data_IF_150817617799
#
_entry.id   IF_150817617799
#
_cell.length_a   1.000
_cell.length_b   1.000
_cell.length_c   1.000
_cell.angle_alpha   90.00
_cell.angle_beta   90.00
_cell.angle_gamma   90.00
#
_symmetry.space_group_name_H-M   'P 1'
#
loop_
_entity.id
_entity.type
_entity.pdbx_description
1 polymer ?
#
# COMPACT_ATOMS: atom_id res chain seq x y z
N UNK A 1 9.28 -1.52 -5.08
CA UNK A 1 8.36 -1.72 -3.91
C UNK A 1 8.66 -3.04 -2.64
N UNK A 2 8.17 -3.63 -2.98
CA UNK A 2 8.14 -4.92 -1.64
C UNK A 2 9.85 -5.45 -1.05
N UNK A 3 10.71 -5.77 -2.50
CA UNK A 3 12.18 -5.79 -1.99
C UNK A 3 12.79 -4.57 -0.93
N UNK A 4 12.23 -3.31 -1.28
CA UNK A 4 12.92 -2.29 -0.38
C UNK A 4 12.20 -2.33 0.85
N UNK A 5 11.27 -2.60 1.30
CA UNK A 5 10.03 -2.87 2.20
C UNK A 5 10.73 -4.09 2.90
N UNK A 6 11.22 -4.59 2.57
CA UNK A 6 11.89 -5.87 3.53
C UNK A 6 13.74 -5.82 3.43
N UNK A 7 14.00 -4.84 2.98
CA UNK A 7 15.63 -4.95 3.21
C UNK A 7 15.65 -4.59 4.68
N UNK A 8 15.04 -3.95 5.63
CA UNK A 8 15.40 -3.21 7.13
C UNK A 8 15.27 -4.91 7.65
N UNK A 9 14.42 -5.94 7.33
CA UNK A 9 13.81 -7.40 7.85
C UNK A 9 15.20 -7.93 7.32
N UNK A 10 15.48 -7.84 5.85
CA UNK A 10 16.66 -8.92 5.63
C UNK A 10 18.32 -8.44 6.03
N UNK A 11 18.03 -7.15 6.73
CA UNK A 11 19.62 -6.66 7.10
C UNK A 11 19.71 -7.04 8.68
N UNK A 12 18.49 -7.58 9.35
CA UNK A 12 18.15 -7.66 10.40
C UNK A 12 18.38 -6.76 11.63
N UNK A 13 17.90 -5.45 10.65
CA UNK A 13 17.23 -4.13 11.30
C UNK A 13 15.82 -4.14 11.47
N UNK A 14 15.08 -4.64 11.48
CA UNK A 14 13.54 -4.86 11.80
C UNK A 14 13.01 -6.40 11.90
N UNK A 15 11.95 -6.26 13.01
CA UNK A 15 11.24 -7.82 12.71
C UNK A 15 10.51 -8.32 12.17
N UNK A 16 10.11 -7.23 11.17
CA UNK A 16 8.21 -6.92 10.91
C UNK A 16 8.82 -6.31 9.75
N UNK A 17 7.92 -5.78 8.35
CA UNK A 17 7.88 -4.49 7.53
C UNK A 17 6.96 -3.76 8.50
N UNK A 18 6.70 -4.13 9.11
CA UNK A 18 5.95 -2.83 10.06
C UNK A 18 6.83 -1.91 10.88
N UNK A 19 7.79 -2.40 11.26
CA UNK A 19 9.02 -1.84 12.05
C UNK A 19 9.96 -1.83 10.83
N UNK A 20 9.84 -1.46 9.58
CA UNK A 20 10.92 -1.19 8.28
C UNK A 20 10.93 -0.37 8.31
N UNK A 21 11.84 0.93 9.30
CA UNK A 21 12.10 2.21 9.14
C UNK A 21 12.29 2.78 7.81
N UNK A 22 12.11 3.79 7.65
CA UNK A 22 11.88 4.69 6.25
C UNK A 22 11.54 4.26 5.03
N UNK A 23 10.93 3.08 4.44
CA UNK A 23 10.62 2.28 3.71
C UNK A 23 8.55 2.63 3.31
N UNK A 24 8.26 2.39 2.20
CA UNK A 24 7.22 2.95 1.97
C UNK A 24 6.16 2.21 2.59
N UNK A 25 6.36 0.68 2.90
CA UNK A 25 5.22 0.07 4.01
C UNK A 25 5.11 0.72 4.71
N UNK A 26 5.96 1.05 5.56
CA UNK A 26 5.56 2.00 6.68
C UNK A 26 4.94 3.23 6.76
N UNK A 27 5.17 3.87 5.72
CA UNK A 27 4.44 5.38 5.49
C UNK A 27 3.21 4.81 5.07
N UNK A 28 3.25 3.95 4.36
CA UNK A 28 1.65 3.24 3.82
C UNK A 28 0.87 2.94 5.27
N UNK A 29 0.80 1.83 6.21
CA UNK A 29 0.53 1.04 7.22
C UNK A 29 0.16 2.39 8.25
N UNK A 30 1.57 3.35 8.44
CA UNK A 30 1.10 4.28 9.85
C UNK A 30 2.20 5.36 9.00
N UNK A 31 1.34 6.50 7.94
CA UNK A 31 1.67 7.58 7.45
C UNK A 31 1.95 8.82 8.83
N UNK A 32 3.46 9.00 8.55
CA UNK A 32 3.83 9.87 9.85
C UNK A 32 4.93 10.74 9.04
N UNK A 33 5.12 10.74 7.64
CA UNK A 33 5.76 11.94 7.04
C UNK A 33 5.36 12.26 6.16
N UNK A 34 4.84 13.79 5.57
CA UNK A 34 4.41 14.45 4.34
C UNK A 34 4.65 14.26 3.63
N UNK A 35 5.22 13.73 2.90
CA UNK A 35 6.06 12.90 1.56
C UNK A 35 5.62 14.55 0.52
N UNK A 36 4.54 14.75 0.64
CA UNK A 36 4.13 15.90 -0.49
C UNK A 36 5.33 17.49 -0.09
N UNK A 37 4.57 17.97 1.21
CA UNK A 37 5.54 18.88 1.47
C UNK A 37 6.76 18.31 1.67
N UNK A 38 7.40 17.74 1.83
CA UNK A 38 8.71 16.96 1.93
C UNK A 38 9.58 17.17 0.31
N UNK A 39 8.93 16.89 -0.71
CA UNK A 39 9.02 16.52 -2.30
C UNK A 39 9.34 18.57 -2.28
N UNK A 40 7.79 19.12 -2.32
CA UNK A 40 8.32 20.56 -2.21
C UNK A 40 9.23 21.65 -1.82
N UNK A 41 9.49 21.24 -0.63
CA UNK A 41 10.58 21.58 0.41
C UNK A 41 11.75 21.56 -0.49
N UNK A 42 12.47 20.16 -1.35
CA UNK A 42 14.02 19.52 -1.23
C UNK A 42 13.72 20.13 -3.12
N UNK A 43 12.49 19.85 -4.05
CA UNK A 43 12.52 20.73 -5.40
C UNK A 43 13.09 22.60 -5.36
N UNK A 44 12.75 23.27 -3.95
CA UNK A 44 12.61 24.45 -3.86
C UNK A 44 14.23 24.62 -3.21
N UNK A 45 14.84 23.82 -2.62
CA UNK A 45 16.39 24.25 -2.37
C UNK A 45 17.35 23.82 -2.70
N UNK A 46 17.38 23.51 -4.31
CA UNK A 46 18.30 22.86 -5.44
C UNK A 46 19.46 22.02 -4.63
N UNK A 47 18.79 21.37 -3.72
CA UNK A 47 20.17 20.23 -3.18
C UNK A 47 19.65 18.92 -3.97
N UNK A 48 18.56 18.53 -4.82
CA UNK A 48 18.57 17.64 -5.50
C UNK A 48 18.85 17.53 -6.63
N UNK A 49 19.53 16.53 -7.29
CA UNK A 49 20.29 16.71 -8.81
C UNK A 49 19.09 17.15 -9.54
N UNK A 50 19.40 17.32 -10.58
CA UNK A 50 18.30 18.15 -11.57
C UNK A 50 17.89 16.66 -12.59
N UNK A 51 16.30 16.14 -11.91
CA UNK A 51 15.98 15.56 -12.80
C UNK A 51 14.81 15.75 -13.88
N UNK A 52 14.78 15.82 -15.53
CA UNK A 52 13.97 16.14 -16.09
C UNK A 52 12.56 15.65 -15.78
N UNK A 53 11.94 15.41 -14.32
CA UNK A 53 10.39 14.64 -13.90
C UNK A 53 10.49 15.63 -12.67
N UNK A 54 9.08 15.26 -13.07
CA UNK A 54 8.40 16.08 -11.30
C UNK A 54 8.55 14.68 -10.19
N UNK A 55 9.39 14.80 -9.49
CA UNK A 55 8.99 14.05 -7.93
C UNK A 55 7.48 13.59 -7.79
N UNK A 56 7.48 12.51 -7.74
CA UNK A 56 6.02 12.27 -6.97
C UNK A 56 5.84 11.30 -5.54
N UNK A 57 4.76 11.45 -4.84
CA UNK A 57 4.89 11.04 -3.67
C UNK A 57 4.21 9.31 -4.09
N UNK A 58 4.42 8.74 -2.47
CA UNK A 58 3.65 7.64 -2.52
C UNK A 58 2.43 7.47 -3.50
N UNK A 59 2.48 6.24 -4.72
CA UNK A 59 1.01 6.65 -5.17
C UNK A 59 -0.04 5.59 -4.55
N UNK A 60 -1.13 6.32 -3.75
CA UNK A 60 -2.36 5.14 -3.67
C UNK A 60 -2.61 4.06 -4.42
N UNK A 61 -3.12 2.98 -3.88
CA UNK A 61 -3.85 1.99 -4.52
C UNK A 61 -4.89 2.29 -4.47
N UNK A 62 -5.55 1.17 -6.01
CA UNK A 62 -6.89 1.32 -6.45
C UNK A 62 -7.58 0.31 -6.97
N UNK A 63 -6.57 -0.69 -6.67
CA UNK A 63 -7.13 -2.42 -6.33
C UNK A 63 -7.53 -2.68 -8.24
N UNK A 64 -8.71 -2.94 -8.64
CA UNK A 64 -8.86 -3.22 -9.93
C UNK A 64 -8.92 -2.31 -11.05
N UNK A 65 -9.15 -2.69 -12.07
CA UNK A 65 -9.35 -1.89 -13.04
C UNK A 65 -10.89 -1.33 -12.96
N UNK A 66 -11.03 -0.05 -13.46
CA UNK A 66 -12.31 0.19 -13.46
C UNK A 66 -12.56 1.14 -15.14
N UNK A 67 -13.27 1.66 -15.30
CA UNK A 67 -14.07 2.56 -15.93
C UNK A 67 -13.74 3.78 -15.96
N UNK A 68 -13.16 4.51 -14.43
CA UNK A 68 -12.96 6.04 -14.25
C UNK A 68 -11.42 6.03 -14.34
N UNK A 69 -11.22 7.08 -14.29
CA UNK A 69 -9.22 7.35 -14.45
C UNK A 69 -8.96 7.09 -13.07
N UNK A 70 -7.77 6.47 -13.50
CA UNK A 70 -7.21 5.95 -12.28
C UNK A 70 -5.82 6.18 -12.46
N UNK A 71 -5.03 6.67 -11.20
CA UNK A 71 -4.39 7.94 -11.00
C UNK A 71 -2.99 7.09 -10.53
N UNK A 72 -3.46 6.04 -9.57
CA UNK A 72 -2.84 5.45 -8.57
C UNK A 72 -2.02 3.97 -9.11
N UNK A 73 -1.82 2.99 -8.03
CA UNK A 73 -1.65 1.32 -8.07
C UNK A 73 -2.57 0.75 -8.38
N UNK A 74 -2.65 0.08 -10.22
CA UNK A 74 -3.83 -1.02 -10.25
C UNK A 74 -3.29 -2.30 -9.82
N UNK A 75 -3.35 -2.48 -8.00
CA UNK A 75 -3.21 -3.38 -7.24
C UNK A 75 -4.17 -3.29 -5.89
N UNK A 76 -3.98 -4.41 -5.19
CA UNK A 76 -5.06 -4.36 -3.71
C UNK A 76 -4.03 -3.52 -2.75
N UNK A 77 -4.24 -3.30 -1.94
CA UNK A 77 -3.60 -2.91 -0.73
C UNK A 77 -2.95 -3.55 0.08
N UNK A 78 -4.27 -4.66 0.12
CA UNK A 78 -4.26 -5.94 1.13
C UNK A 78 -2.97 -6.97 0.20
N UNK A 79 -3.82 -6.94 -1.18
CA UNK A 79 -2.62 -8.07 -1.83
C UNK A 79 -1.74 -7.60 -1.94
N UNK A 80 -0.83 -6.33 -1.90
CA UNK A 80 0.39 -5.97 -1.02
C UNK A 80 1.05 -6.32 0.08
N UNK A 81 -0.12 -6.04 0.94
CA UNK A 81 0.72 -6.25 2.37
C UNK A 81 1.02 -8.20 2.30
N UNK A 82 -0.04 -8.65 1.88
CA UNK A 82 -0.10 -10.70 1.88
C UNK A 82 1.45 -10.67 1.31
N UNK A 83 1.50 -10.21 0.19
CA UNK A 83 2.68 -10.24 -0.71
C UNK A 83 4.09 -10.12 0.12
N UNK A 84 4.10 -9.28 0.35
CA UNK A 84 4.94 -8.54 0.98
C UNK A 84 5.76 -9.87 2.54
N UNK A 85 4.68 -9.73 3.30
CA UNK A 85 4.91 -10.87 4.06
C UNK A 85 4.99 -12.46 3.66
N UNK A 86 4.62 -12.86 2.88
CA UNK A 86 4.56 -14.36 2.10
C UNK A 86 6.27 -14.08 1.94
N UNK A 87 6.91 -12.98 1.15
CA UNK A 87 7.98 -13.01 0.44
C UNK A 87 8.71 -12.63 1.36
N UNK A 88 8.98 -11.59 2.42
CA UNK A 88 9.61 -11.88 3.27
C UNK A 88 10.07 -13.11 4.51
N UNK A 89 8.94 -13.82 4.20
CA UNK A 89 9.37 -14.97 5.14
C UNK A 89 9.72 -16.08 4.45
N UNK A 90 9.72 -16.31 2.68
CA UNK A 90 10.26 -17.06 1.94
C UNK A 90 11.47 -17.22 1.93
N UNK A 91 12.33 -15.43 2.00
CA UNK A 91 13.41 -15.28 1.87
C UNK A 91 14.98 -15.64 2.77
N UNK A 92 14.17 -16.34 3.60
CA UNK A 92 14.78 -17.02 5.11
C UNK A 92 16.11 -17.45 4.33
N UNK A 93 16.03 -18.00 3.73
CA UNK A 93 17.01 -19.67 3.30
C UNK A 93 18.93 -19.08 3.00
N UNK A 94 18.99 -17.71 3.27
CA UNK A 94 20.13 -16.61 2.82
C UNK A 94 20.51 -15.79 3.44
N UNK A 95 19.77 -15.28 3.93
CA UNK A 95 19.68 -13.62 4.36
C UNK A 95 19.97 -13.16 6.12
N UNK A 96 20.59 -12.61 6.62
CA UNK A 96 20.45 -12.77 7.78
C UNK A 96 19.23 -12.18 8.89
N UNK A 97 18.13 -11.02 8.09
CA UNK A 97 17.02 -11.10 9.16
C UNK A 97 15.89 -12.03 8.27
N UNK A 98 14.81 -13.02 8.89
CA UNK A 98 13.56 -13.10 8.02
C UNK A 98 12.41 -13.01 8.95
N UNK A 99 11.45 -12.76 7.86
CA UNK A 99 10.00 -12.55 9.14
C UNK A 99 9.76 -14.35 10.19
N UNK A 100 9.66 -13.94 10.81
CA UNK A 100 9.74 -15.17 11.80
C UNK A 100 8.16 -16.19 11.30
N UNK A 101 8.09 -17.29 10.83
CA UNK A 101 7.61 -18.30 10.74
C UNK A 101 5.90 -18.23 11.43
N UNK A 102 6.06 -18.19 13.05
CA UNK A 102 5.65 -18.15 14.12
C UNK A 102 4.64 -16.80 14.36
N UNK A 103 5.23 -15.81 13.58
CA UNK A 103 4.61 -14.82 13.64
C UNK A 103 2.65 -14.71 13.07
N UNK A 104 1.88 -13.93 13.60
CA UNK A 104 0.68 -14.01 12.88
C UNK A 104 0.47 -13.80 11.31
N UNK A 105 0.00 -13.45 10.62
CA UNK A 105 0.04 -12.78 9.20
C UNK A 105 0.27 -11.10 9.31
N UNK A 106 0.29 -10.21 8.66
CA UNK A 106 0.62 -8.98 8.81
C UNK A 106 -1.11 -8.63 8.70
N UNK A 107 -1.85 -8.77 8.02
CA UNK A 107 -3.15 -8.34 8.22
C UNK A 107 -3.43 -8.52 9.88
N UNK A 108 -3.47 -9.61 10.13
CA UNK A 108 -3.85 -10.54 11.92
C UNK A 108 -2.63 -9.29 13.09
N UNK A 109 -1.70 -8.74 12.58
CA UNK A 109 -0.68 -8.15 13.38
C UNK A 109 -1.11 -6.97 13.09
N UNK A 110 -1.71 -6.49 12.09
CA UNK A 110 -1.95 -4.88 12.13
C UNK A 110 -3.52 -4.95 12.28
N UNK A 111 -4.27 -5.44 13.31
CA UNK A 111 -5.52 -5.56 13.26
C UNK A 111 -6.69 -5.25 12.02
N UNK A 112 -6.43 -5.55 11.42
CA UNK A 112 -7.22 -5.42 9.56
C UNK A 112 -8.29 -7.06 10.08
N UNK A 113 -9.35 -6.39 10.41
CA UNK A 113 -10.35 -7.04 10.66
C UNK A 113 -11.00 -8.20 9.82
N UNK A 114 -10.79 -9.80 9.98
CA UNK A 114 -10.60 -10.90 9.38
C UNK A 114 -11.64 -11.35 8.77
N UNK A 115 -12.95 -10.28 9.88
CA UNK A 115 -14.37 -11.14 8.92
C UNK A 115 -14.68 -10.04 7.81
N UNK A 116 -14.13 -8.82 7.96
CA UNK A 116 -14.14 -7.93 7.05
C UNK A 116 -13.37 -7.88 5.57
N UNK A 117 -12.35 -8.62 5.56
CA UNK A 117 -11.71 -9.23 4.61
C UNK A 117 -11.79 -10.64 4.24
N UNK A 118 -12.46 -11.64 4.96
CA UNK A 118 -13.13 -12.94 4.68
C UNK A 118 -14.37 -12.34 3.95
N UNK A 119 -15.16 -11.69 3.90
CA UNK A 119 -16.40 -10.97 3.51
C UNK A 119 -16.24 -10.65 2.48
N UNK A 120 -14.57 -9.57 2.16
CA UNK A 120 -14.57 -9.14 1.20
C UNK A 120 -13.96 -9.90 0.03
N UNK A 121 -13.23 -11.13 0.81
CA UNK A 121 -12.98 -12.10 -0.40
C UNK A 121 -13.37 -13.27 -0.77
N UNK A 122 -14.62 -13.32 -0.12
CA UNK A 122 -15.75 -14.93 -0.36
C UNK A 122 -17.42 -14.12 -0.86
N UNK A 123 -17.16 -13.30 -0.29
CA UNK A 123 -18.91 -12.86 -0.68
C UNK A 123 -18.38 -11.19 -1.74
N UNK A 124 -17.23 -11.33 -2.63
CA UNK A 124 -16.75 -10.23 -3.55
C UNK A 124 -18.12 -10.05 -4.83
N UNK A 125 -18.24 -10.96 -5.07
CA UNK A 125 -19.53 -10.44 -6.46
C UNK A 125 -21.23 -10.20 -5.69
N UNK A 126 -21.20 -10.41 -4.26
CA UNK A 126 -22.75 -9.95 -3.86
C UNK A 126 -22.07 -8.37 -2.86
N UNK A 127 -21.09 -7.85 -2.79
CA UNK A 127 -20.71 -7.07 -1.81
C UNK A 127 -20.03 -5.73 -2.89
N UNK A 128 -19.60 -6.26 -3.86
CA UNK A 128 -18.74 -5.57 -5.23
C UNK A 128 -19.77 -4.44 -5.27
N UNK A 129 -21.17 -4.43 -5.95
CA UNK A 129 -22.40 -3.37 -6.34
C UNK A 129 -22.40 -2.64 -5.41
N UNK A 130 -22.23 -2.97 -3.91
CA UNK A 130 -22.82 -2.35 -2.88
C UNK A 130 -21.42 -1.14 -2.23
N UNK A 131 -20.45 -1.51 -2.17
CA UNK A 131 -19.15 -1.00 -2.09
C UNK A 131 -18.17 -0.11 -2.96
N UNK A 132 -18.85 -0.87 -4.39
CA UNK A 132 -17.39 -0.01 -5.45
C UNK A 132 -18.65 0.32 -6.41
N UNK A 133 -20.19 0.06 -6.46
CA UNK A 133 -21.23 0.48 -7.02
C UNK A 133 -21.08 2.30 -6.97
N UNK A 134 -21.06 2.75 -8.57
CA UNK A 134 -20.95 4.38 -8.46
C UNK A 134 -22.76 4.41 -8.34
N UNK A 135 -22.75 6.08 -7.27
CA UNK A 135 -24.40 6.25 -7.28
C UNK A 135 -24.53 7.12 -9.06
N UNK A 136 -25.30 6.03 -9.04
CA UNK A 136 -26.14 7.02 -10.60
C UNK A 136 -26.67 8.80 -10.25
N UNK A 137 -25.70 9.73 -10.99
CA UNK A 137 -26.00 10.96 -11.05
C UNK A 137 -27.94 11.24 -11.14
N UNK A 138 -27.79 11.99 -10.71
CA UNK A 138 -29.42 12.38 -10.74
C UNK A 138 -29.80 13.26 -11.49
N UNK A 139 -30.14 12.57 -12.85
CA UNK A 139 -30.48 13.64 -13.84
C UNK A 139 -31.38 14.83 -13.32
N UNK A 140 -30.37 15.89 -13.26
CA UNK A 140 -30.97 17.05 -12.79
C UNK A 140 -32.27 17.73 -13.75
N UNK A 141 -33.38 17.24 -14.00
CA UNK A 141 -34.64 18.09 -14.68
C UNK A 141 -34.59 19.43 -14.78
N UNK A 142 -33.50 20.05 -15.91
CA UNK A 142 -33.87 21.72 -16.23
C UNK A 142 -35.46 21.59 -16.71
N UNK A 143 -35.96 22.33 -15.93
CA UNK A 143 -37.30 22.23 -16.62
C UNK A 143 -37.06 24.18 -16.97
N UNK A 144 -37.71 24.38 -17.94
CA UNK A 144 -37.48 25.15 -18.95
C UNK A 144 -38.67 25.98 -18.38
#
# INVERSE_FOLDING_TARGET
>A
MSYVDLNPVRADMAKTPEESDYTAIQERIKPHFDLQQAIRSQTGSEDLLSFNHDLKPLLHFEGNITHDNQTGILFSFIDYLELVDWTGRAIALNKRGAIASHLPNILQRLSINHKTWLSSATRFEALHRQRFGRRRPKLINQTA
#
